data_IF_257585013159
#
_entry.id   IF_257585013159
#
_cell.length_a   1.000
_cell.length_b   1.000
_cell.length_c   1.000
_cell.angle_alpha   90.00
_cell.angle_beta   90.00
_cell.angle_gamma   90.00
#
_symmetry.space_group_name_H-M   'P 1'
#
loop_
_entity.id
_entity.type
_entity.pdbx_description
1 polymer ?
#
# COMPACT_ATOMS: atom_id res chain seq x y z
N UNK A 1 -10.89 -16.38 26.77
CA UNK A 1 -10.83 -16.40 25.53
C UNK A 1 -9.92 -15.67 25.12
N UNK A 2 -9.04 -16.34 24.39
CA UNK A 2 -7.67 -15.74 23.34
C UNK A 2 -8.33 -15.47 22.17
N UNK A 3 -8.45 -14.29 21.80
CA UNK A 3 -9.39 -13.79 20.88
C UNK A 3 -8.21 -14.00 19.65
N UNK A 4 -8.44 -14.58 18.32
CA UNK A 4 -7.70 -14.45 17.35
C UNK A 4 -7.39 -13.61 16.43
N UNK A 5 -6.24 -12.68 17.04
CA UNK A 5 -6.38 -11.34 16.25
C UNK A 5 -5.14 -11.79 14.97
N UNK A 6 -5.89 -11.05 13.83
CA UNK A 6 -5.42 -10.88 12.34
C UNK A 6 -3.76 -10.30 12.76
N UNK A 7 -3.01 -10.59 11.90
CA UNK A 7 -1.44 -10.00 12.16
C UNK A 7 -1.35 -8.88 11.17
N UNK A 8 -2.39 -9.32 10.24
CA UNK A 8 -2.94 -7.84 9.54
C UNK A 8 -4.20 -8.32 8.15
N UNK A 9 -4.14 -7.50 7.50
CA UNK A 9 -5.35 -7.33 6.45
C UNK A 9 -5.48 -6.83 5.16
N UNK A 10 -5.06 -8.13 4.01
CA UNK A 10 -5.10 -7.60 2.69
C UNK A 10 -6.17 -7.68 1.98
N UNK A 11 -6.74 -6.11 1.21
CA UNK A 11 -7.67 -5.85 0.97
C UNK A 11 -7.44 -6.22 -1.05
N UNK A 12 -7.44 -7.24 -1.80
CA UNK A 12 -7.15 -7.52 -2.96
C UNK A 12 -7.98 -7.85 -3.89
N UNK A 13 -9.57 -7.09 -3.68
CA UNK A 13 -10.17 -7.21 -4.97
C UNK A 13 -9.64 -6.75 -6.25
N UNK A 14 -10.75 -6.79 -7.33
CA UNK A 14 -10.14 -5.97 -9.00
C UNK A 14 -11.08 -4.79 -8.56
N UNK A 15 -11.57 -4.16 -7.43
CA UNK A 15 -12.59 -3.20 -7.48
C UNK A 15 -12.07 -2.02 -6.43
N UNK A 16 -11.29 -1.32 -6.41
CA UNK A 16 -10.76 -0.12 -5.72
C UNK A 16 -11.48 0.56 -4.76
N UNK A 17 -12.89 0.06 -5.04
CA UNK A 17 -13.66 0.65 -3.93
C UNK A 17 -14.42 -0.42 -2.76
N UNK A 18 -13.97 -1.74 -3.18
CA UNK A 18 -14.09 -2.76 -2.92
C UNK A 18 -12.88 -2.80 -1.51
N UNK A 19 -12.05 -2.47 -2.07
CA UNK A 19 -10.93 -2.57 -1.28
C UNK A 19 -10.77 -1.26 0.12
N UNK A 20 -10.62 -0.23 -0.64
CA UNK A 20 -11.18 1.17 0.42
C UNK A 20 -12.16 0.47 1.05
N UNK A 21 -13.46 0.01 1.13
CA UNK A 21 -14.33 -0.41 1.83
C UNK A 21 -13.78 -1.25 3.20
N UNK A 22 -13.00 -2.57 2.18
CA UNK A 22 -12.54 -3.55 3.97
C UNK A 22 -11.64 -2.81 4.49
N UNK A 23 -10.90 -1.81 3.48
CA UNK A 23 -10.07 -1.37 4.91
C UNK A 23 -10.86 -0.31 6.03
N UNK A 24 -11.56 0.40 5.38
CA UNK A 24 -12.27 1.03 6.94
C UNK A 24 -13.34 -0.15 7.53
N UNK A 25 -13.92 -1.33 7.18
CA UNK A 25 -14.26 -2.27 7.91
C UNK A 25 -12.86 -2.76 8.90
N UNK A 26 -11.98 -2.98 8.51
CA UNK A 26 -11.03 -3.60 9.18
C UNK A 26 -10.78 -2.62 10.46
N UNK A 27 -10.48 -1.22 9.86
CA UNK A 27 -10.47 -0.19 10.96
C UNK A 27 -11.56 -0.05 11.86
N UNK A 28 -12.52 -0.18 11.85
CA UNK A 28 -13.99 0.16 12.70
C UNK A 28 -13.93 -1.14 13.17
N UNK A 29 -13.59 -2.63 12.59
CA UNK A 29 -14.17 -4.10 13.56
C UNK A 29 -12.83 -4.34 14.45
N UNK A 30 -11.92 -3.81 13.46
CA UNK A 30 -10.50 -4.64 14.42
C UNK A 30 -10.10 -3.89 15.34
N UNK A 31 -8.48 -4.37 16.21
CA UNK A 31 -7.97 -3.42 16.82
C UNK A 31 -7.44 -2.33 15.80
N UNK A 32 -7.07 -0.99 15.73
CA UNK A 32 -6.38 0.14 15.30
C UNK A 32 -5.32 -0.22 15.36
N UNK A 33 -4.11 -1.14 15.52
CA UNK A 33 -3.09 -1.75 15.50
C UNK A 33 -2.40 -2.97 14.52
N UNK A 34 -4.02 -3.51 13.55
CA UNK A 34 -4.20 -4.37 12.46
C UNK A 34 -3.16 -3.71 11.62
N UNK A 35 -2.39 -4.14 11.07
CA UNK A 35 -2.04 -3.47 9.86
C UNK A 35 -2.66 -3.98 8.34
N UNK A 36 -3.07 -3.01 7.16
CA UNK A 36 -3.74 -3.12 5.96
C UNK A 36 -3.19 -2.74 4.86
N UNK A 37 -3.16 -3.78 4.13
CA UNK A 37 -2.77 -3.06 2.89
C UNK A 37 -3.89 -3.32 1.81
N UNK A 38 -3.86 -2.30 0.58
CA UNK A 38 -5.07 -1.92 -0.29
C UNK A 38 -4.27 -2.25 -1.53
N UNK A 39 -4.79 -3.54 -2.27
CA UNK A 39 -4.53 -3.06 -3.94
C UNK A 39 -5.43 -1.99 -4.23
N UNK A 40 -4.28 -1.25 -5.31
CA UNK A 40 -4.85 -0.69 -6.01
C UNK A 40 -4.53 -0.88 -7.56
N UNK A 41 -5.66 -1.20 -8.53
CA UNK A 41 -6.39 -1.57 -9.89
C UNK A 41 -6.07 -0.66 -10.83
N UNK A 42 -6.30 0.72 -10.38
CA UNK A 42 -6.35 1.84 -11.05
C UNK A 42 -6.16 3.26 -10.75
N UNK A 43 -5.32 3.75 -11.05
CA UNK A 43 -4.76 5.31 -10.69
C UNK A 43 -5.60 5.69 -10.49
N UNK A 44 -7.06 6.13 -11.19
CA UNK A 44 -7.64 6.92 -10.90
C UNK A 44 -8.52 7.19 -9.62
N UNK A 45 -8.67 6.18 -9.26
CA UNK A 45 -9.57 5.61 -7.39
C UNK A 45 -8.05 6.21 -6.76
N UNK A 46 -7.47 6.43 -6.50
CA UNK A 46 -5.99 6.64 -5.61
C UNK A 46 -6.50 7.66 -4.53
N UNK A 47 -7.41 8.49 -4.73
CA UNK A 47 -7.90 9.17 -3.52
C UNK A 47 -9.01 8.54 -2.70
N UNK A 48 -9.75 8.01 -3.17
CA UNK A 48 -10.72 6.68 -2.45
C UNK A 48 -10.28 5.80 -1.31
N UNK A 49 -9.00 5.56 -2.01
CA UNK A 49 -8.41 4.39 -1.23
C UNK A 49 -7.47 5.12 -0.46
N UNK A 50 -6.57 6.09 -0.69
CA UNK A 50 -6.02 6.96 0.04
C UNK A 50 -6.72 7.63 1.52
N UNK A 51 -8.17 7.92 1.30
CA UNK A 51 -9.34 8.29 2.44
C UNK A 51 -9.61 7.44 3.22
N UNK A 52 -9.49 6.06 2.93
CA UNK A 52 -9.58 4.71 3.96
C UNK A 52 -8.36 4.64 4.88
N UNK A 53 -7.26 5.27 4.67
CA UNK A 53 -6.10 5.24 5.37
C UNK A 53 -5.47 4.40 4.90
N UNK A 54 -5.28 3.30 3.97
CA UNK A 54 -4.41 1.82 4.38
C UNK A 54 -2.91 2.23 4.93
N UNK A 55 -2.32 1.16 5.66
CA UNK A 55 -1.34 1.62 5.89
C UNK A 55 0.27 1.61 4.71
N UNK A 56 -0.48 0.43 3.88
CA UNK A 56 0.12 0.39 2.24
C UNK A 56 -0.90 0.09 1.44
N UNK A 57 -0.60 0.94 0.15
CA UNK A 57 -0.87 0.98 -0.98
C UNK A 57 -0.36 0.26 -1.94
N UNK A 58 -0.69 -0.82 -2.61
CA UNK A 58 0.30 -1.91 -3.79
C UNK A 58 -0.68 -1.79 -5.22
N UNK A 59 -0.04 -0.98 -6.00
CA UNK A 59 -0.24 -1.27 -7.32
C UNK A 59 0.70 -1.95 -8.26
N UNK A 60 0.05 -3.35 -8.67
CA UNK A 60 0.73 -4.44 -9.23
C UNK A 60 1.24 -3.51 -10.70
N UNK A 61 0.43 -2.87 -11.49
CA UNK A 61 1.20 -2.25 -12.64
C UNK A 61 2.53 -1.38 -12.28
N UNK A 62 2.59 -0.43 -11.19
CA UNK A 62 3.32 0.41 -11.23
C UNK A 62 4.60 -0.10 -10.69
N UNK A 63 4.40 -1.29 -9.70
CA UNK A 63 5.37 -2.56 -9.37
C UNK A 63 5.90 -3.17 -10.59
N UNK A 64 5.23 -3.55 -11.76
CA UNK A 64 5.50 -4.69 -12.72
C UNK A 64 6.29 -3.53 -13.24
N UNK A 65 6.11 -1.96 -13.72
CA UNK A 65 6.66 -1.25 -14.68
C UNK A 65 8.05 -0.60 -14.41
N UNK A 66 8.10 -0.43 -12.80
CA UNK A 66 9.16 -0.68 -12.29
C UNK A 66 10.31 -1.77 -11.92
N UNK A 67 10.13 -3.07 -12.21
CA UNK A 67 10.99 -3.98 -12.01
C UNK A 67 11.26 -4.29 -13.43
N UNK A 68 10.58 -3.97 -14.34
CA UNK A 68 10.41 -3.99 -15.96
C UNK A 68 11.81 -3.05 -16.43
N UNK A 69 11.27 -1.96 -16.02
CA UNK A 69 12.14 -0.80 -15.91
C UNK A 69 13.83 -1.17 -16.07
N UNK A 70 13.81 -1.01 -14.52
CA UNK A 70 14.88 -2.03 -14.02
C UNK A 70 16.08 -2.94 -14.68
N UNK A 71 15.39 -4.08 -14.89
CA UNK A 71 15.42 -5.30 -15.82
C UNK A 71 16.25 -4.85 -17.35
N UNK A 72 15.29 -3.67 -18.06
CA UNK A 72 16.27 -3.51 -19.33
C UNK A 72 17.19 -2.37 -19.05
N UNK A 73 17.17 -1.49 -18.17
CA UNK A 73 18.57 -0.60 -18.19
C UNK A 73 19.89 -1.65 -16.56
N UNK A 74 19.56 -2.73 -16.47
CA UNK A 74 20.52 -3.35 -15.36
C UNK A 74 20.68 -2.94 -14.55
N UNK A 75 19.74 -2.03 -13.76
CA UNK A 75 19.86 -1.38 -12.58
C UNK A 75 19.03 -2.87 -11.78
N UNK A 76 20.26 -2.41 -10.23
CA UNK A 76 19.42 -3.41 -9.17
C UNK A 76 17.82 -2.75 -8.66
N UNK A 77 17.44 -3.97 -8.09
CA UNK A 77 16.59 -3.58 -7.51
C UNK A 77 16.73 -3.96 -5.82
N UNK A 78 16.72 -2.77 -5.04
CA UNK A 78 16.80 -2.38 -3.86
C UNK A 78 15.87 -2.67 -2.70
N UNK A 79 15.93 -2.77 -1.63
CA UNK A 79 15.27 -3.04 -0.44
C UNK A 79 14.44 -1.06 -0.62
N UNK A 80 15.22 -0.15 -1.02
CA UNK A 80 14.57 1.00 -0.74
C UNK A 80 13.97 1.54 -2.10
N UNK A 81 14.12 1.07 -3.17
CA UNK A 81 13.24 0.70 -4.11
C UNK A 81 11.87 -0.45 -4.24
N UNK A 82 11.93 -1.05 -3.47
CA UNK A 82 10.92 -1.92 -2.90
C UNK A 82 9.55 -1.10 -2.21
N UNK A 83 10.56 -0.07 -1.09
CA UNK A 83 9.56 0.82 -0.08
C UNK A 83 8.97 1.83 -1.23
N UNK A 84 9.78 2.67 -1.76
CA UNK A 84 8.53 3.56 -2.17
C UNK A 84 7.78 3.01 -2.89
N UNK A 85 7.84 1.89 -3.69
CA UNK A 85 6.74 1.21 -4.40
C UNK A 85 5.52 1.06 -3.87
N UNK A 86 5.67 0.45 -2.75
CA UNK A 86 4.59 0.08 -1.49
C UNK A 86 4.09 0.86 -0.69
N UNK A 87 4.86 1.79 -0.43
CA UNK A 87 4.66 3.00 0.74
C UNK A 87 4.54 4.11 0.49
N UNK A 88 3.83 4.10 -0.82
CA UNK A 88 3.53 5.45 -1.46
C UNK A 88 3.05 6.66 -0.32
N UNK A 89 2.92 6.88 0.83
CA UNK A 89 2.00 7.41 1.23
C UNK A 89 3.30 8.43 2.36
N UNK A 90 4.65 7.77 2.42
CA UNK A 90 5.81 8.31 3.21
C UNK A 90 6.60 8.99 2.19
N UNK A 91 6.19 9.47 1.28
CA UNK A 91 7.61 11.06 0.29
C UNK A 91 7.20 11.71 0.52
N UNK A 92 6.12 12.38 1.36
CA UNK A 92 5.95 13.59 2.11
C UNK A 92 6.20 14.21 3.31
N UNK A 93 6.98 13.40 3.57
CA UNK A 93 6.92 13.59 5.37
C UNK A 93 8.12 13.24 5.75
N UNK A 94 9.23 13.12 4.72
CA UNK A 94 10.63 13.43 5.37
C UNK A 94 11.63 14.64 5.05
N UNK A 95 11.51 15.41 6.13
CA UNK A 95 12.36 16.77 6.01
C UNK A 95 13.27 17.00 5.30
N UNK A 96 14.13 17.75 4.48
CA UNK A 96 15.47 17.82 3.81
C UNK A 96 16.50 18.15 5.37
N UNK A 97 17.54 17.00 4.87
CA UNK A 97 18.11 16.96 5.79
C UNK A 97 18.83 18.12 6.04
N UNK A 98 18.72 18.98 7.12
CA UNK A 98 19.57 20.17 7.49
C UNK A 98 21.27 20.17 7.31
N UNK A 99 21.85 20.64 6.49
CA UNK A 99 22.72 20.78 6.42
C UNK A 99 24.05 21.28 7.08
#
# INVERSE_FOLDING_TARGET
MYKAQAKYILALRDNDAENAFIVLAAKEAGSEETPTVALMNHSIHINKIKQAQPDVILSLQSLGAEVLSRLVTKEPITEETLTRLLFPLDIESRPPKAG
#
